data_IF_034867773978
#
_entry.id   IF_034867773978
#
_cell.length_a   1.000
_cell.length_b   1.000
_cell.length_c   1.000
_cell.angle_alpha   90.00
_cell.angle_beta   90.00
_cell.angle_gamma   90.00
#
_symmetry.space_group_name_H-M   'P 1'
#
loop_
_entity.id
_entity.type
_entity.pdbx_description
1 polymer ?
#
# COMPACT_ATOMS: atom_id res chain seq x y z
N UNK A 1 17.91 27.87 -24.04
CA UNK A 1 16.88 27.78 -22.77
C UNK A 1 15.82 27.29 -22.63
N UNK A 2 15.26 25.86 -22.25
CA UNK A 2 14.36 25.30 -22.28
C UNK A 2 14.53 23.94 -22.30
N UNK A 3 14.23 23.29 -20.73
CA UNK A 3 14.78 22.45 -19.57
C UNK A 3 13.02 22.44 -18.70
N UNK A 4 12.08 21.59 -18.45
CA UNK A 4 12.66 20.04 -18.53
C UNK A 4 11.53 18.86 -19.00
N UNK A 5 11.55 18.10 -18.93
CA UNK A 5 11.39 16.20 -19.25
C UNK A 5 9.70 16.81 -18.74
N UNK A 6 8.95 16.17 -19.62
CA UNK A 6 7.78 15.66 -19.37
C UNK A 6 7.75 14.40 -18.26
N UNK A 7 7.59 14.75 -16.86
CA UNK A 7 7.39 13.68 -15.88
C UNK A 7 6.78 13.10 -16.21
N UNK A 8 6.87 11.26 -16.93
CA UNK A 8 6.19 10.26 -17.32
C UNK A 8 5.48 9.87 -15.93
N UNK A 9 4.28 10.88 -15.76
CA UNK A 9 3.66 10.06 -14.90
C UNK A 9 3.38 8.63 -15.19
N UNK A 10 4.25 7.58 -14.15
CA UNK A 10 4.10 6.18 -14.09
C UNK A 10 2.92 6.14 -13.11
N UNK A 11 1.92 6.17 -14.52
CA UNK A 11 0.54 5.48 -13.75
C UNK A 11 1.01 4.09 -13.06
N UNK A 12 1.25 3.94 -11.91
CA UNK A 12 1.46 2.67 -11.41
C UNK A 12 0.12 1.74 -11.93
N UNK A 13 0.41 0.94 -13.04
CA UNK A 13 -0.45 -0.14 -13.53
C UNK A 13 -1.07 -0.94 -12.08
N UNK A 14 -2.55 -1.07 -12.19
CA UNK A 14 -3.00 -1.82 -10.67
C UNK A 14 -3.37 -2.68 -11.48
N UNK A 15 -2.41 -3.97 -10.91
CA UNK A 15 -2.54 -5.07 -11.26
C UNK A 15 -3.39 -6.04 -10.02
N UNK A 16 -4.15 -6.40 -10.13
CA UNK A 16 -4.78 -7.34 -9.82
C UNK A 16 -4.18 -8.74 -9.50
N UNK A 17 -3.84 -9.00 -7.81
CA UNK A 17 -2.85 -10.44 -7.52
C UNK A 17 -3.65 -10.79 -6.70
N UNK A 18 -5.29 -11.43 -6.34
CA UNK A 18 -5.82 -11.68 -5.76
C UNK A 18 -7.33 -11.52 -5.39
N UNK A 19 -8.12 -12.11 -5.17
CA UNK A 19 -9.24 -12.07 -3.98
C UNK A 19 -9.50 -12.72 -3.11
N UNK A 20 -9.44 -12.34 -2.22
CA UNK A 20 -9.25 -12.95 -0.79
C UNK A 20 -10.97 -12.23 0.17
N UNK A 21 -11.07 -12.86 1.13
CA UNK A 21 -12.43 -13.30 2.13
C UNK A 21 -12.07 -12.79 3.20
N UNK A 22 -12.47 -11.73 4.00
CA UNK A 22 -12.83 -11.38 5.48
C UNK A 22 -13.83 -12.37 5.64
N UNK A 23 -12.63 -13.12 6.78
CA UNK A 23 -13.15 -14.02 7.73
C UNK A 23 -14.15 -13.60 8.82
N UNK A 24 -14.92 -14.30 9.38
CA UNK A 24 -16.14 -14.18 10.49
C UNK A 24 -15.47 -13.32 11.89
N UNK A 25 -14.14 -13.33 12.13
CA UNK A 25 -13.01 -12.46 12.98
C UNK A 25 -13.17 -11.39 12.38
N UNK A 26 -12.93 -10.68 11.05
CA UNK A 26 -12.35 -9.89 10.63
C UNK A 26 -11.07 -9.82 9.78
N UNK A 27 -10.53 -11.54 9.92
CA UNK A 27 -9.21 -11.45 9.59
C UNK A 27 -8.87 -11.82 7.96
N UNK A 28 -8.02 -11.36 7.27
CA UNK A 28 -8.12 -11.36 5.54
C UNK A 28 -6.63 -12.69 5.84
N UNK A 29 -6.95 -13.68 5.40
CA UNK A 29 -5.54 -14.42 4.89
C UNK A 29 -5.37 -13.83 3.29
N UNK A 30 -3.69 -13.64 2.90
CA UNK A 30 -3.06 -13.53 1.95
C UNK A 30 -2.07 -14.21 1.23
N UNK A 31 -2.07 -14.40 0.38
CA UNK A 31 -1.15 -15.61 -0.83
C UNK A 31 0.34 -15.28 -0.54
N UNK A 32 0.88 -16.13 -0.83
CA UNK A 32 2.57 -16.23 -0.19
C UNK A 32 2.78 -14.59 -1.98
N UNK A 33 1.97 -14.93 -3.02
CA UNK A 33 2.21 -13.92 -4.07
C UNK A 33 1.62 -12.97 -3.70
N UNK A 34 0.94 -12.20 -2.95
CA UNK A 34 0.48 -10.66 -2.34
C UNK A 34 1.94 -10.37 -2.00
N UNK A 35 2.01 -11.07 -0.58
CA UNK A 35 3.50 -10.74 0.07
C UNK A 35 4.93 -10.24 -0.95
N UNK A 36 5.07 -11.56 -2.01
CA UNK A 36 6.51 -11.25 -3.02
C UNK A 36 5.70 -9.52 -3.62
N UNK A 37 4.75 -9.74 -4.30
CA UNK A 37 4.13 -8.07 -5.54
C UNK A 37 4.37 -7.12 -4.56
N UNK A 38 3.95 -7.10 -3.18
CA UNK A 38 3.77 -5.70 -2.24
C UNK A 38 4.90 -5.83 -1.09
N UNK A 39 6.12 -6.96 -1.39
CA UNK A 39 6.63 -6.65 -0.90
C UNK A 39 6.40 -6.58 0.89
N UNK A 40 5.49 -7.48 1.64
CA UNK A 40 5.27 -7.64 2.66
C UNK A 40 6.30 -8.31 3.29
N UNK A 41 6.46 -7.93 4.87
CA UNK A 41 7.44 -9.00 5.28
C UNK A 41 6.28 -9.42 6.56
N UNK A 42 6.80 -10.59 6.91
CA UNK A 42 6.45 -11.54 8.20
C UNK A 42 6.67 -10.78 9.56
N UNK A 43 5.74 -10.60 10.64
CA UNK A 43 5.47 -9.94 11.48
C UNK A 43 6.12 -8.50 11.57
N UNK A 44 6.09 -7.93 10.58
CA UNK A 44 6.40 -6.48 9.77
C UNK A 44 4.96 -5.41 9.95
N UNK A 45 5.40 -4.28 9.99
CA UNK A 45 4.51 -3.11 10.37
C UNK A 45 3.72 -2.68 8.98
N UNK A 46 2.73 -3.06 8.71
CA UNK A 46 1.95 -2.37 7.21
C UNK A 46 1.27 -0.66 7.70
N UNK A 47 1.19 0.31 6.73
CA UNK A 47 0.35 1.00 6.27
C UNK A 47 -0.95 0.75 5.94
N UNK A 48 -2.19 0.72 6.13
CA UNK A 48 -3.58 0.58 6.25
C UNK A 48 -4.51 1.55 6.33
N UNK A 49 -4.69 2.28 4.62
CA UNK A 49 -5.46 2.92 4.61
C UNK A 49 -6.89 2.94 3.41
N UNK A 50 -7.93 3.13 4.70
CA UNK A 50 -9.16 3.30 3.75
C UNK A 50 -9.67 4.33 2.77
N UNK A 51 -9.92 4.46 1.75
CA UNK A 51 -10.42 5.51 1.17
C UNK A 51 -12.00 5.35 1.00
N UNK A 52 -12.89 6.45 1.56
CA UNK A 52 -14.21 7.09 1.00
C UNK A 52 -14.89 6.62 -0.11
N UNK A 53 -13.68 6.82 -1.57
CA UNK A 53 -13.87 6.00 -2.67
C UNK A 53 -14.26 4.99 -2.63
N UNK A 54 -13.57 3.69 -1.76
CA UNK A 54 -13.53 2.46 -2.09
C UNK A 54 -12.86 2.18 -1.94
N UNK A 55 -11.96 0.63 -1.58
CA UNK A 55 -11.07 -0.14 -1.47
C UNK A 55 -10.26 0.25 0.23
N UNK A 56 -9.09 -0.52 0.35
CA UNK A 56 -8.02 -0.56 1.14
C UNK A 56 -7.21 -0.91 0.57
N UNK A 57 -6.06 0.00 0.70
CA UNK A 57 -4.88 -0.30 0.17
C UNK A 57 -3.69 -0.22 1.54
N UNK A 58 -2.72 -1.79 1.24
CA UNK A 58 -2.01 -1.67 2.29
C UNK A 58 -0.54 -1.41 1.85
N UNK A 59 0.56 -1.71 2.33
CA UNK A 59 1.79 -1.32 2.18
C UNK A 59 3.03 -1.47 3.12
N UNK A 60 4.15 -2.00 2.76
CA UNK A 60 4.92 -2.17 3.40
C UNK A 60 5.40 -0.58 4.36
N UNK A 61 5.78 -0.74 5.55
CA UNK A 61 6.27 0.81 6.30
C UNK A 61 7.66 0.31 6.11
N UNK A 62 8.29 0.97 5.05
CA UNK A 62 9.49 0.85 4.99
C UNK A 62 10.76 1.82 5.52
N UNK A 63 10.40 2.95 5.90
CA UNK A 63 10.99 3.27 7.43
C UNK A 63 9.87 3.99 8.67
N UNK A 64 10.56 3.78 9.15
CA UNK A 64 10.37 4.77 10.71
C UNK A 64 9.30 5.71 11.11
N UNK A 65 8.87 5.53 10.22
CA UNK A 65 7.46 6.86 9.89
C UNK A 65 7.13 7.49 11.39
N UNK A 66 7.95 8.29 11.85
CA UNK A 66 7.52 9.23 12.73
C UNK A 66 6.20 10.34 13.11
N UNK A 67 5.36 10.43 12.65
CA UNK A 67 4.85 11.44 12.18
C UNK A 67 4.71 12.71 13.76
N UNK A 68 5.46 13.61 13.63
CA UNK A 68 4.76 15.14 14.26
C UNK A 68 3.54 15.55 13.71
N UNK A 69 2.62 15.98 14.63
CA UNK A 69 1.61 16.39 14.70
C UNK A 69 2.36 18.33 13.77
N UNK A 70 1.64 18.48 12.60
CA UNK A 70 2.11 19.62 12.01
C UNK A 70 1.58 20.77 13.05
N UNK A 71 2.31 21.54 13.22
CA UNK A 71 2.26 22.68 14.67
C UNK A 71 0.73 23.10 14.50
N UNK A 72 0.60 23.44 15.66
CA UNK A 72 -0.72 24.57 15.79
C UNK A 72 -0.72 25.63 14.78
#
# INVERSE_FOLDING_TARGET
MGLPAQSRAMTAERTMIGVHEIDADGTIELDEAVFEACQLERDSRVLVVASPEGGITVRPVTTEFSPRKSGQ
#
